data_IF_487265379666
#
_entry.id   IF_487265379666
#
_cell.length_a   1.000
_cell.length_b   1.000
_cell.length_c   1.000
_cell.angle_alpha   90.00
_cell.angle_beta   90.00
_cell.angle_gamma   90.00
#
_symmetry.space_group_name_H-M   'P 1'
#
loop_
_entity.id
_entity.type
_entity.pdbx_description
1 polymer ?
#
# COMPACT_ATOMS: atom_id res chain seq x y z
N UNK A 1 -9.88 -3.90 -6.61
CA UNK A 1 -8.67 -2.94 -6.39
C UNK A 1 -8.07 -2.50 -7.20
N UNK A 2 -7.93 -2.86 -8.46
CA UNK A 2 -7.01 -2.16 -9.51
C UNK A 2 -8.11 -0.74 -10.12
N UNK A 3 -9.35 -1.34 -10.32
CA UNK A 3 -10.32 0.33 -11.09
C UNK A 3 -9.89 1.34 -9.74
N UNK A 4 -10.34 0.62 -8.60
CA UNK A 4 -10.15 1.89 -7.75
C UNK A 4 -8.81 2.60 -7.08
N UNK A 5 -7.94 1.88 -7.36
CA UNK A 5 -6.41 2.30 -7.36
C UNK A 5 -6.15 3.47 -8.71
N UNK A 6 -6.50 2.78 -9.36
CA UNK A 6 -6.40 3.92 -10.73
C UNK A 6 -7.18 4.58 -10.58
N UNK A 7 -9.00 4.92 -10.05
CA UNK A 7 -9.26 6.24 -9.65
C UNK A 7 -8.92 7.19 -8.83
N UNK A 8 -8.44 6.57 -7.22
CA UNK A 8 -7.84 7.59 -6.77
C UNK A 8 -6.49 7.76 -7.20
N UNK A 9 -5.96 7.22 -7.84
CA UNK A 9 -4.33 8.01 -7.63
C UNK A 9 -4.36 8.66 -9.28
N UNK A 10 -5.44 8.49 -10.21
CA UNK A 10 -5.30 9.63 -11.26
C UNK A 10 -5.98 11.15 -10.20
N UNK A 11 -7.04 11.54 -9.74
CA UNK A 11 -7.14 12.19 -8.94
C UNK A 11 -5.89 13.36 -8.74
N UNK A 12 -4.81 12.60 -8.16
CA UNK A 12 -3.63 13.00 -7.49
C UNK A 12 -2.82 13.55 -8.73
N UNK A 13 -2.73 12.95 -9.89
CA UNK A 13 -2.17 12.56 -11.02
C UNK A 13 -2.46 14.25 -11.87
N UNK A 14 -4.16 14.00 -11.74
CA UNK A 14 -5.08 15.60 -12.53
C UNK A 14 -4.53 16.81 -11.74
N UNK A 15 -4.50 16.66 -10.08
CA UNK A 15 -3.88 17.76 -9.84
C UNK A 15 -2.32 17.81 -10.03
N UNK A 16 -1.74 17.47 -10.01
CA UNK A 16 -0.04 17.72 -10.13
C UNK A 16 -0.27 18.35 -11.41
N UNK A 17 -0.71 17.83 -12.59
CA UNK A 17 -1.23 18.68 -13.83
C UNK A 17 -1.64 19.82 -13.64
N UNK A 18 -2.43 20.04 -13.27
CA UNK A 18 -3.28 21.21 -13.39
C UNK A 18 -2.66 22.29 -12.25
N UNK A 19 -1.68 21.58 -11.15
CA UNK A 19 -0.76 22.77 -10.09
C UNK A 19 -1.88 23.44 -9.00
N UNK A 20 -2.84 22.68 -8.97
CA UNK A 20 -3.92 22.85 -8.18
C UNK A 20 -3.88 22.11 -6.74
N UNK A 21 -2.74 21.58 -6.41
CA UNK A 21 -2.55 21.44 -5.02
C UNK A 21 -3.22 21.11 -4.20
N UNK A 22 -4.83 20.39 -4.45
CA UNK A 22 -5.53 19.82 -3.55
C UNK A 22 -5.40 18.40 -2.69
N UNK A 23 -4.41 17.95 -3.72
CA UNK A 23 -3.95 16.62 -2.87
C UNK A 23 -2.51 15.88 -2.50
N UNK A 24 -2.40 15.68 -0.97
CA UNK A 24 -1.32 15.44 -0.92
C UNK A 24 -0.72 13.61 -1.44
N UNK A 25 -1.37 13.21 -1.59
CA UNK A 25 -1.18 12.09 -2.38
C UNK A 25 -2.21 10.66 -2.33
N UNK A 26 -1.43 9.39 -2.39
CA UNK A 26 -2.88 8.37 -2.04
C UNK A 26 -2.68 7.78 -1.17
N UNK A 27 -3.49 7.84 0.03
CA UNK A 27 -3.30 6.44 1.07
C UNK A 27 -3.83 5.52 0.92
N UNK A 28 -3.79 4.00 0.93
CA UNK A 28 -4.38 2.33 1.17
C UNK A 28 -3.94 1.64 1.94
N UNK A 29 -4.96 0.72 2.30
CA UNK A 29 -5.08 -0.21 3.14
C UNK A 29 -5.48 -1.86 2.70
N UNK A 30 -4.89 -2.71 3.30
CA UNK A 30 -5.29 -4.11 2.80
C UNK A 30 -5.71 -4.62 4.31
N UNK A 31 -7.00 -5.66 3.82
CA UNK A 31 -7.87 -5.27 5.45
C UNK A 31 -8.43 -6.87 5.35
N UNK A 32 -8.87 -7.55 6.45
CA UNK A 32 -9.74 -8.39 6.48
C UNK A 32 -11.24 -8.12 7.38
N UNK A 33 -11.77 -9.21 6.88
CA UNK A 33 -13.05 -8.72 8.19
C UNK A 33 -13.61 -9.69 9.24
N UNK A 34 -13.57 -9.63 10.14
CA UNK A 34 -14.01 -10.50 11.73
C UNK A 34 -15.32 -10.22 12.25
N UNK A 35 -16.54 -10.92 11.20
CA UNK A 35 -17.53 -10.39 11.55
C UNK A 35 -17.72 -8.68 10.85
N UNK A 36 -18.08 -8.13 11.56
CA UNK A 36 -18.44 -6.56 11.04
C UNK A 36 -16.93 -6.02 11.67
N UNK A 37 -15.97 -6.30 12.30
CA UNK A 37 -14.95 -5.84 12.45
C UNK A 37 -14.03 -5.72 11.57
N UNK A 38 -13.89 -4.50 11.20
CA UNK A 38 -12.20 -4.10 9.91
C UNK A 38 -11.25 -4.39 10.59
N UNK A 39 -10.81 -5.42 10.39
CA UNK A 39 -8.76 -5.89 10.92
C UNK A 39 -7.77 -5.34 9.49
N UNK A 40 -7.39 -4.16 9.88
CA UNK A 40 -6.06 -3.43 9.07
C UNK A 40 -5.07 -4.72 8.82
N UNK A 41 -4.57 -4.84 7.78
CA UNK A 41 -3.61 -6.12 7.78
C UNK A 41 -2.19 -5.07 7.47
N UNK A 42 -2.36 -4.40 6.48
CA UNK A 42 -1.40 -3.26 6.01
C UNK A 42 -1.94 -1.86 5.62
N UNK A 43 -1.07 -0.86 5.69
CA UNK A 43 -1.46 0.88 5.48
C UNK A 43 0.13 0.90 5.14
N UNK A 44 -0.15 1.53 3.78
CA UNK A 44 1.05 2.37 2.77
C UNK A 44 0.37 3.93 2.24
N UNK A 45 1.49 4.68 2.05
CA UNK A 45 0.85 5.75 1.44
C UNK A 45 1.74 5.53 -0.16
N UNK A 46 1.32 6.53 -1.29
CA UNK A 46 2.05 7.34 -2.14
C UNK A 46 2.11 8.45 -2.09
N UNK A 47 2.94 9.59 -1.67
CA UNK A 47 3.01 11.14 -1.95
C UNK A 47 3.18 11.26 -3.70
N UNK A 48 2.08 12.23 -3.65
CA UNK A 48 1.91 13.40 -5.06
C UNK A 48 3.73 12.99 -5.73
N UNK A 49 4.54 14.00 -4.88
CA UNK A 49 5.88 14.09 -5.30
C UNK A 49 6.94 13.55 -5.17
N UNK A 50 8.05 12.55 -5.62
CA UNK A 50 9.10 11.89 -5.77
C UNK A 50 10.21 12.57 -4.65
N UNK A 51 11.11 12.29 -4.95
CA UNK A 51 12.08 12.37 -3.64
C UNK A 51 12.85 13.85 -4.37
N UNK A 52 12.42 14.22 -5.24
CA UNK A 52 12.80 15.72 -6.08
C UNK A 52 12.06 16.86 -5.43
N UNK A 53 11.02 16.64 -4.60
CA UNK A 53 9.69 16.95 -4.23
C UNK A 53 8.86 18.37 -5.39
N UNK A 54 9.59 17.69 -6.82
CA UNK A 54 9.10 18.33 -7.77
C UNK A 54 8.49 17.58 -8.44
N UNK A 55 8.90 16.74 -9.05
CA UNK A 55 8.30 15.65 -9.82
C UNK A 55 7.50 14.87 -9.55
N UNK A 56 6.46 14.05 -10.06
CA UNK A 56 5.29 13.32 -9.73
C UNK A 56 6.06 12.29 -9.66
N UNK A 57 5.64 11.71 -8.39
CA UNK A 57 5.74 10.52 -7.99
C UNK A 57 5.68 9.03 -9.03
N UNK A 58 7.18 8.08 -9.05
CA UNK A 58 7.44 6.93 -9.72
C UNK A 58 6.41 6.23 -9.56
N UNK A 59 5.55 6.35 -8.69
CA UNK A 59 4.74 5.41 -8.37
C UNK A 59 3.32 5.97 -8.33
N UNK A 60 3.23 6.97 -9.24
CA UNK A 60 1.84 7.55 -9.60
C UNK A 60 1.85 7.81 -11.49
N UNK A 61 3.09 7.90 -11.59
CA UNK A 61 3.32 8.09 -13.28
C UNK A 61 3.17 6.82 -14.13
N UNK A 62 2.50 7.01 -15.10
CA UNK A 62 1.07 6.68 -15.93
C UNK A 62 0.17 5.49 -15.30
N UNK A 63 -0.24 5.56 -13.84
CA UNK A 63 -1.02 4.57 -12.71
C UNK A 63 -2.48 4.57 -13.98
N UNK A 64 -2.73 4.83 -14.97
CA UNK A 64 -3.70 4.50 -15.66
C UNK A 64 -3.57 3.42 -16.76
N UNK A 65 -2.24 2.93 -16.99
CA UNK A 65 -1.59 2.04 -17.96
C UNK A 65 -0.30 1.45 -17.22
N UNK A 66 0.04 1.53 -16.38
CA UNK A 66 1.54 1.05 -16.00
C UNK A 66 0.79 -0.13 -15.09
N UNK A 67 0.96 -1.02 -14.61
CA UNK A 67 0.40 -2.25 -13.98
C UNK A 67 1.83 -2.50 -12.77
N UNK A 68 2.83 -2.40 -13.21
CA UNK A 68 4.55 -2.79 -12.57
C UNK A 68 4.45 -1.87 -11.18
N UNK A 69 3.52 -0.59 -10.52
CA UNK A 69 3.94 0.10 -9.87
C UNK A 69 3.23 -0.02 -8.87
N UNK A 70 3.04 0.82 -7.65
CA UNK A 70 2.38 1.14 -6.51
C UNK A 70 0.76 -0.22 -6.33
N UNK A 71 0.90 -0.79 -5.27
CA UNK A 71 0.44 -1.52 -4.82
C UNK A 71 -0.78 -2.86 -6.08
N UNK A 72 0.34 -3.39 -6.53
CA UNK A 72 0.11 -3.71 -7.91
C UNK A 72 0.67 -5.72 -7.31
N UNK A 73 -0.27 -6.86 -7.53
CA UNK A 73 -0.13 -7.92 -7.82
C UNK A 73 0.27 -8.90 -8.98
N UNK A 74 1.32 -9.45 -9.33
CA UNK A 74 1.66 -10.17 -10.14
C UNK A 74 1.75 -9.40 -11.42
N UNK A 75 1.84 -8.07 -11.53
CA UNK A 75 2.38 -7.37 -12.88
C UNK A 75 4.35 -6.97 -12.87
N UNK A 76 4.43 -6.98 -11.23
CA UNK A 76 6.02 -6.69 -11.07
C UNK A 76 6.29 -7.08 -9.64
N UNK A 77 7.62 -6.77 -9.78
CA UNK A 77 8.13 -6.90 -8.51
C UNK A 77 8.89 -5.86 -7.40
N UNK A 78 8.13 -4.71 -8.14
CA UNK A 78 8.54 -3.56 -7.07
C UNK A 78 7.45 -3.45 -6.01
N UNK A 79 8.26 -3.18 -4.58
CA UNK A 79 7.44 -2.72 -3.56
C UNK A 79 6.36 -3.73 -2.93
N UNK A 80 6.08 -3.85 -1.70
CA UNK A 80 5.38 -5.06 -1.05
C UNK A 80 4.65 -6.04 -1.68
N UNK A 81 3.16 -5.69 -2.80
CA UNK A 81 2.18 -6.63 -3.43
C UNK A 81 2.82 -7.04 -3.94
N UNK A 82 4.02 -6.78 -4.73
CA UNK A 82 4.90 -6.81 -6.08
C UNK A 82 5.67 -8.03 -5.57
N UNK A 83 6.72 -7.91 -4.57
CA UNK A 83 7.59 -9.09 -3.97
C UNK A 83 6.78 -9.88 -2.81
N UNK A 84 5.64 -9.68 -2.71
CA UNK A 84 5.02 -10.65 -1.68
C UNK A 84 4.42 -11.95 -3.08
N UNK A 85 4.17 -11.29 -4.24
CA UNK A 85 3.68 -12.25 -5.39
C UNK A 85 4.94 -13.07 -5.50
N UNK A 86 5.79 -12.38 -5.61
CA UNK A 86 7.44 -13.50 -5.87
C UNK A 86 7.48 -14.55 -4.96
N UNK A 87 7.33 -14.16 -4.07
CA UNK A 87 7.44 -15.48 -2.46
C UNK A 87 6.43 -16.10 -2.89
N UNK A 88 4.99 -16.12 -3.21
CA UNK A 88 4.08 -17.31 -3.47
C UNK A 88 3.77 -18.00 -4.93
N UNK A 89 4.47 -17.19 -5.53
CA UNK A 89 4.26 -17.93 -7.06
C UNK A 89 5.87 -18.68 -7.22
N UNK A 90 6.75 -18.77 -6.27
CA UNK A 90 8.22 -19.12 -6.47
C UNK A 90 8.44 -18.73 -7.66
N UNK A 91 8.38 -17.62 -7.96
CA UNK A 91 9.52 -16.78 -9.14
C UNK A 91 11.13 -16.52 -8.46
N UNK A 92 11.39 -16.91 -7.09
CA UNK A 92 12.60 -16.37 -6.51
C UNK A 92 14.28 -16.63 -7.26
N UNK A 93 13.61 -17.21 -8.17
CA UNK A 93 15.04 -17.90 -9.16
C UNK A 93 15.29 -16.36 -10.33
N UNK A 94 14.30 -15.52 -10.33
CA UNK A 94 14.06 -14.77 -10.94
C UNK A 94 14.95 -13.24 -10.84
N UNK A 95 16.19 -12.93 -11.14
CA UNK A 95 17.56 -12.04 -10.74
C UNK A 95 16.85 -10.74 -10.67
N UNK A 96 15.28 -10.26 -11.20
CA UNK A 96 14.76 -8.80 -11.23
C UNK A 96 13.53 -8.57 -10.21
N UNK A 97 13.72 -10.18 -9.32
CA UNK A 97 12.99 -9.88 -8.38
C UNK A 97 13.69 -9.20 -6.84
N UNK A 98 15.29 -9.51 -7.08
CA UNK A 98 16.43 -8.99 -5.85
C UNK A 98 16.45 -7.74 -5.80
N UNK A 99 15.65 -7.31 -5.71
CA UNK A 99 15.97 -5.43 -5.11
C UNK A 99 16.48 -5.38 -3.80
N UNK A 100 15.95 -6.14 -3.18
CA UNK A 100 16.18 -5.82 -1.21
C UNK A 100 17.21 -7.20 -1.39
N UNK A 101 18.05 -6.54 -0.26
CA UNK A 101 18.94 -7.60 0.19
C UNK A 101 18.71 -8.87 1.09
N UNK A 102 17.36 -8.55 1.73
CA UNK A 102 16.79 -9.83 2.25
C UNK A 102 14.98 -9.96 2.32
N UNK A 103 15.03 -10.07 0.65
CA UNK A 103 13.14 -10.42 0.43
C UNK A 103 13.05 -11.48 1.49
N UNK A 104 13.27 -11.86 1.61
CA UNK A 104 13.09 -13.67 2.23
C UNK A 104 12.60 -13.55 3.43
N UNK A 105 12.70 -12.28 4.77
CA UNK A 105 12.93 -12.18 6.05
C UNK A 105 11.14 -11.69 5.70
N UNK A 106 10.79 -10.75 5.29
CA UNK A 106 9.69 -9.91 5.45
C UNK A 106 8.04 -11.01 4.81
N UNK A 107 8.81 -10.54 3.43
CA UNK A 107 7.77 -10.96 2.51
C UNK A 107 7.25 -12.96 2.62
N UNK A 108 7.94 -13.42 2.62
CA UNK A 108 8.05 -14.76 3.90
C UNK A 108 7.12 -14.77 4.66
N UNK A 109 7.06 -13.84 5.80
CA UNK A 109 6.19 -13.54 7.38
C UNK A 109 4.81 -13.34 6.69
N UNK A 110 5.02 -12.69 5.71
CA UNK A 110 3.67 -11.57 4.76
C UNK A 110 2.75 -13.15 4.31
N UNK A 111 3.53 -14.01 3.47
CA UNK A 111 2.77 -14.69 2.32
C UNK A 111 2.57 -16.18 3.83
N UNK A 112 3.25 -16.51 5.08
CA UNK A 112 3.28 -17.21 5.63
C UNK A 112 1.30 -17.15 6.97
N UNK A 113 1.42 -15.33 6.75
CA UNK A 113 0.27 -14.64 7.61
C UNK A 113 -1.13 -14.94 6.84
N UNK A 114 -0.94 -14.98 5.38
CA UNK A 114 -1.86 -14.32 4.32
C UNK A 114 -2.23 -15.76 3.75
N UNK A 115 -1.34 -16.60 3.68
CA UNK A 115 -2.18 -18.25 2.86
C UNK A 115 -1.67 -19.34 3.41
N UNK A 116 -2.32 -20.27 3.07
CA UNK A 116 -2.30 -21.75 3.67
C UNK A 116 -0.91 -21.93 2.94
N UNK A 117 -0.30 -23.02 3.91
CA UNK A 117 1.51 -23.33 3.79
C UNK A 117 0.81 -24.08 2.76
N UNK A 118 1.83 -23.93 1.59
CA UNK A 118 2.29 -24.54 0.32
C UNK A 118 1.29 -24.21 -0.69
N UNK A 119 0.46 -23.99 -0.52
CA UNK A 119 -0.96 -23.50 -1.34
C UNK A 119 -1.01 -21.76 -1.95
N UNK A 120 -1.59 -21.22 -3.26
CA UNK A 120 -1.67 -20.03 -3.26
C UNK A 120 -3.35 -19.40 -2.99
N UNK A 121 -3.60 -20.22 -1.57
CA UNK A 121 -5.18 -19.87 -1.28
C UNK A 121 -4.44 -18.93 -0.38
N UNK A 122 -5.56 -18.06 -0.40
CA UNK A 122 -5.54 -16.79 1.15
C UNK A 122 -6.29 -17.83 2.12
N UNK A 123 -5.45 -17.82 3.09
CA UNK A 123 -6.47 -17.92 4.63
C UNK A 123 -7.53 -17.45 4.52
N UNK A 124 -7.93 -16.24 3.97
CA UNK A 124 -9.23 -15.35 4.72
C UNK A 124 -9.07 -14.27 3.50
N UNK A 125 -10.28 -13.98 3.01
CA UNK A 125 -10.70 -13.03 2.08
C UNK A 125 -10.13 -11.97 2.27
N UNK A 126 -8.87 -11.26 1.59
CA UNK A 126 -8.59 -9.72 1.86
C UNK A 126 -9.28 -8.67 0.98
N UNK A 127 -9.31 -7.69 1.59
CA UNK A 127 -9.63 -6.76 0.64
C UNK A 127 -9.25 -5.64 0.58
N UNK A 128 -9.24 -4.65 -0.16
CA UNK A 128 -8.17 -3.56 -0.56
C UNK A 128 -8.99 -2.31 -0.60
N UNK A 129 -8.75 -1.24 0.19
CA UNK A 129 -9.33 0.47 0.41
C UNK A 129 -8.08 1.13 -0.17
N UNK A 130 -8.81 2.06 -0.53
CA UNK A 130 -7.73 3.45 -1.42
C UNK A 130 -8.47 4.85 -1.35
N UNK A 131 -8.12 5.79 -0.91
CA UNK A 131 -7.90 7.11 -1.17
C UNK A 131 -7.04 8.04 -1.53
N UNK A 132 -7.54 8.64 -2.49
CA UNK A 132 -6.38 10.76 -3.06
C UNK A 132 -7.02 11.49 -1.38
N UNK A 133 -5.89 11.63 -0.59
CA UNK A 133 -5.79 12.61 0.38
C UNK A 133 -5.84 13.76 -0.03
N UNK A 134 -6.81 14.98 0.23
CA UNK A 134 -7.01 16.08 0.48
C UNK A 134 -6.16 16.84 1.50
N UNK A 135 -5.49 17.65 0.92
CA UNK A 135 -5.07 18.99 2.06
C UNK A 135 -6.43 18.74 3.72
N UNK A 136 -7.52 19.39 3.27
CA UNK A 136 -8.27 19.68 4.35
C UNK A 136 -9.02 18.19 4.97
N UNK A 137 -8.85 17.12 4.23
CA UNK A 137 -8.96 15.87 4.65
C UNK A 137 -8.75 15.98 6.44
N UNK A 138 -9.45 15.38 7.57
CA UNK A 138 -9.34 15.00 8.70
C UNK A 138 -8.92 13.56 8.95
N UNK A 139 -8.39 13.39 9.86
CA UNK A 139 -7.54 12.08 10.20
C UNK A 139 -8.78 11.54 11.02
N UNK A 140 -8.28 10.43 11.79
CA UNK A 140 -9.37 9.80 12.51
C UNK A 140 -9.04 10.17 14.13
N UNK A 141 -8.44 10.71 14.27
CA UNK A 141 -8.12 11.49 15.79
C UNK A 141 -8.61 13.17 15.74
N UNK A 142 -10.19 13.19 15.23
CA UNK A 142 -10.93 14.18 15.10
C UNK A 142 -10.35 15.75 15.86
N UNK A 143 -10.84 16.83 14.64
CA UNK A 143 -10.74 18.25 14.96
C UNK A 143 -9.76 18.69 14.10
N UNK A 144 -8.57 18.05 13.34
CA UNK A 144 -7.38 18.67 12.81
C UNK A 144 -7.01 17.93 11.56
N UNK A 145 -7.06 18.94 10.29
CA UNK A 145 -6.33 18.91 9.43
C UNK A 145 -5.19 17.44 9.50
N UNK A 146 -5.08 17.00 8.75
CA UNK A 146 -3.91 15.71 9.19
C UNK A 146 -3.30 15.44 7.81
N UNK A 147 -2.11 15.67 7.62
CA UNK A 147 -0.88 15.32 6.16
C UNK A 147 -1.26 14.02 6.07
N UNK A 148 -1.03 13.55 4.76
CA UNK A 148 -1.09 12.16 4.77
C UNK A 148 0.06 11.40 5.28
N UNK A 149 1.19 12.05 5.83
CA UNK A 149 2.42 11.08 6.10
C UNK A 149 1.95 10.82 7.90
N UNK A 150 1.33 12.01 8.36
CA UNK A 150 0.82 12.03 9.85
C UNK A 150 -0.28 10.68 9.44
N UNK A 151 -1.49 10.68 8.52
CA UNK A 151 -2.31 9.68 8.94
C UNK A 151 -1.83 8.17 8.84
N UNK A 152 -0.87 8.32 8.07
CA UNK A 152 -0.48 6.95 7.94
C UNK A 152 0.68 6.24 8.71
N UNK A 153 0.99 7.29 9.83
CA UNK A 153 1.52 6.87 11.12
C UNK A 153 0.57 6.59 12.04
N UNK A 154 -0.43 7.78 12.35
CA UNK A 154 -1.26 7.46 12.97
C UNK A 154 -2.04 6.03 13.08
N UNK A 155 -2.83 5.91 11.69
CA UNK A 155 -3.37 4.57 11.04
C UNK A 155 -2.45 3.31 11.88
N UNK A 156 -1.34 3.41 11.66
CA UNK A 156 -0.15 2.27 11.68
C UNK A 156 -0.44 2.18 13.06
N UNK A 157 0.08 3.03 14.13
CA UNK A 157 -0.20 3.07 15.44
C UNK A 157 -1.25 2.83 15.88
N UNK A 158 -2.31 3.18 15.58
CA UNK A 158 -3.64 2.53 15.74
C UNK A 158 -4.22 1.08 15.65
N UNK A 159 -3.94 0.68 14.46
CA UNK A 159 -3.70 -0.65 13.68
C UNK A 159 -2.42 -1.74 14.92
N UNK A 160 -1.69 -1.46 15.11
CA UNK A 160 -0.51 -1.97 15.79
C UNK A 160 -0.90 -2.44 17.65
N UNK A 161 -1.85 -1.22 17.89
CA UNK A 161 -2.40 -1.07 19.53
C UNK A 161 -3.59 -2.31 19.52
N UNK A 162 -4.16 -1.77 18.57
CA UNK A 162 -5.58 -2.94 18.48
C UNK A 162 -5.10 -4.31 18.18
N UNK A 163 -4.67 -4.21 16.75
CA UNK A 163 -4.42 -5.87 15.98
C UNK A 163 -2.90 -6.07 15.87
N UNK A 164 -1.65 -6.40 16.80
CA UNK A 164 -0.31 -6.21 17.04
C UNK A 164 -0.09 -7.95 16.17
N UNK A 165 -0.67 -8.49 16.13
CA UNK A 165 -0.70 -10.07 15.97
C UNK A 165 -0.59 -10.54 14.18
N UNK A 166 -1.69 -9.07 13.99
CA UNK A 166 -2.05 -9.41 12.45
C UNK A 166 -1.64 -8.40 11.88
N UNK A 167 -1.24 -7.27 12.44
CA UNK A 167 -0.44 -6.10 11.38
C UNK A 167 0.44 -6.25 10.70
N UNK A 168 0.60 -6.51 9.43
CA UNK A 168 2.12 -6.64 8.43
C UNK A 168 2.95 -5.33 8.25
N UNK A 169 2.79 -4.19 8.71
CA UNK A 169 3.07 -3.24 8.90
C UNK A 169 4.93 -3.84 10.20
N UNK A 170 5.76 -3.36 9.52
CA UNK A 170 6.34 -3.33 10.20
C UNK A 170 7.47 -2.08 10.68
N UNK A 171 7.82 -1.52 11.86
CA UNK A 171 9.05 -0.03 12.07
C UNK A 171 10.12 -0.35 11.25
N UNK A 172 10.44 0.02 10.75
CA UNK A 172 11.88 0.47 10.23
C UNK A 172 12.14 -0.23 9.23
N UNK A 173 12.19 -0.21 7.58
CA UNK A 173 12.83 -0.75 6.44
C UNK A 173 13.88 0.37 5.89
#
# INVERSE_FOLDING_TARGET
>A
MESHLRTEGWKVVEDWKDSDDNYEGVIYMMYTLDGDTLVPRYIGKAGKYGRDDEGLSANLQNIRTNNTKFARWGDGYAYHIGELSAVVLNHQDDESVNRDRDPKGKYQKWADALFVPDSRTLREEIYFWARAWQIEDTGPFYGFETSLEALEYNLINLASDLFPDRLLNSEGA
#
